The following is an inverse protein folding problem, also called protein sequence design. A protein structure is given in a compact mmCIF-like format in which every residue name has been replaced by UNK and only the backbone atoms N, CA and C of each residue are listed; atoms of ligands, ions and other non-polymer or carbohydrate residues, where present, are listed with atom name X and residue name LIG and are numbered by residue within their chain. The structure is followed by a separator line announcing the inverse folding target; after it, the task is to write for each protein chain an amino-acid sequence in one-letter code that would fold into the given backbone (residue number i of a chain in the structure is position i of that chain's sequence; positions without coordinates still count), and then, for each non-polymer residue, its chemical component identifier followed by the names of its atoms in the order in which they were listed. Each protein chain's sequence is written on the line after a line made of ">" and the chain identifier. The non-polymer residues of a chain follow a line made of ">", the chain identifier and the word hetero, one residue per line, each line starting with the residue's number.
data_IF_748486729657
#
_entry.id   IF_748486729657
#
_cell.length_a   1.000
_cell.length_b   1.000
_cell.length_c   1.000
_cell.angle_alpha   90.00
_cell.angle_beta   90.00
_cell.angle_gamma   90.00
#
_symmetry.space_group_name_H-M   'P 1'
#
loop_
_entity.id
_entity.type
_entity.pdbx_description
1 polymer ?
#
# COMPACT_ATOMS: atom_id res chain seq x y z
N UNK A 1 57.07 -27.64 -2.58
CA UNK A 1 55.20 -27.05 -2.53
C UNK A 1 54.79 -27.71 -3.46
N UNK A 2 53.80 -28.67 -3.08
CA UNK A 2 52.83 -29.61 -3.81
C UNK A 2 51.96 -28.54 -5.06
N UNK A 3 51.94 -28.76 -6.17
CA UNK A 3 51.00 -27.97 -6.86
C UNK A 3 49.95 -29.12 -7.21
N UNK A 4 48.73 -29.15 -6.51
CA UNK A 4 47.71 -29.99 -6.50
C UNK A 4 46.88 -29.84 -8.46
N UNK A 5 46.73 -31.22 -9.12
CA UNK A 5 46.36 -31.06 -10.29
C UNK A 5 45.17 -30.89 -9.80
N UNK A 6 44.80 -29.45 -10.33
CA UNK A 6 43.09 -29.60 -10.49
C UNK A 6 42.51 -29.95 -11.63
N UNK A 7 41.87 -31.10 -11.48
CA UNK A 7 41.44 -31.50 -12.49
C UNK A 7 39.84 -30.67 -13.33
N UNK A 8 40.05 -30.78 -14.39
CA UNK A 8 39.20 -30.17 -15.25
C UNK A 8 38.07 -30.59 -15.10
N UNK A 9 37.76 -31.39 -14.05
CA UNK A 9 35.64 -31.81 -14.13
C UNK A 9 35.70 -31.17 -12.78
N UNK A 10 36.23 -30.34 -12.14
CA UNK A 10 36.30 -29.85 -10.84
C UNK A 10 35.91 -28.13 -11.30
N UNK A 11 36.17 -27.24 -12.32
CA UNK A 11 35.33 -26.19 -12.86
C UNK A 11 34.43 -26.75 -13.32
N UNK A 12 33.90 -27.17 -13.98
CA UNK A 12 33.06 -27.78 -14.77
C UNK A 12 31.77 -28.25 -14.04
N UNK A 13 31.83 -29.03 -12.97
CA UNK A 13 31.06 -29.04 -11.82
C UNK A 13 30.84 -27.73 -11.35
N UNK A 14 31.44 -26.84 -11.05
CA UNK A 14 31.23 -25.85 -10.16
C UNK A 14 30.32 -24.85 -11.00
N UNK A 15 31.18 -24.93 -12.80
CA UNK A 15 29.99 -23.89 -13.51
C UNK A 15 28.39 -24.65 -13.80
N UNK A 16 28.16 -25.79 -13.75
CA UNK A 16 27.02 -26.09 -14.25
C UNK A 16 25.97 -26.20 -12.35
N UNK A 17 26.38 -26.21 -11.35
CA UNK A 17 25.42 -25.70 -10.23
C UNK A 17 25.99 -24.21 -10.28
N UNK A 18 26.84 -23.13 -10.50
CA UNK A 18 26.21 -21.76 -10.97
C UNK A 18 25.09 -21.46 -12.08
N UNK A 19 24.76 -22.27 -13.00
CA UNK A 19 23.96 -22.62 -14.24
C UNK A 19 22.49 -22.81 -13.49
N UNK A 20 22.56 -23.71 -12.67
CA UNK A 20 21.82 -24.64 -11.88
C UNK A 20 20.50 -23.40 -10.77
N UNK A 21 21.83 -22.41 -10.09
CA UNK A 21 21.46 -21.71 -8.95
C UNK A 21 20.73 -20.46 -9.81
N UNK A 22 21.39 -20.48 -10.98
CA UNK A 22 20.48 -18.97 -12.10
C UNK A 22 19.40 -19.31 -12.69
N UNK A 23 18.77 -20.45 -12.88
CA UNK A 23 17.47 -20.87 -12.81
C UNK A 23 16.53 -21.11 -11.56
N UNK A 24 16.64 -20.00 -10.41
CA UNK A 24 15.84 -20.12 -9.53
C UNK A 24 15.02 -18.49 -10.11
N UNK A 25 13.66 -19.40 -10.26
CA UNK A 25 12.37 -18.39 -10.54
C UNK A 25 12.26 -17.58 -11.59
N UNK A 26 12.33 -18.10 -13.02
CA UNK A 26 11.04 -17.39 -13.80
C UNK A 26 9.96 -17.91 -12.96
N UNK A 27 9.53 -16.93 -12.44
CA UNK A 27 8.18 -16.98 -12.21
C UNK A 27 7.07 -16.63 -13.13
N UNK A 28 6.31 -17.81 -13.50
CA UNK A 28 5.59 -17.36 -14.52
C UNK A 28 4.86 -15.77 -14.83
N UNK A 29 4.64 -14.69 -15.51
CA UNK A 29 4.30 -13.96 -15.27
C UNK A 29 2.41 -13.56 -15.02
N UNK A 30 2.25 -13.45 -13.61
CA UNK A 30 0.99 -13.57 -12.97
C UNK A 30 0.09 -12.92 -14.01
N UNK A 31 -1.30 -13.57 -14.82
CA UNK A 31 -1.48 -12.77 -15.93
C UNK A 31 -2.09 -11.53 -15.37
N UNK A 32 -1.64 -10.45 -16.07
CA UNK A 32 -1.76 -9.22 -15.87
C UNK A 32 -3.34 -8.24 -15.93
N UNK A 33 -3.77 -9.18 -16.41
CA UNK A 33 -5.20 -8.61 -17.46
C UNK A 33 -6.44 -8.01 -16.40
N UNK A 34 -6.44 -7.92 -15.11
CA UNK A 34 -7.69 -7.88 -13.82
C UNK A 34 -7.30 -6.74 -13.42
N UNK A 35 -6.33 -5.94 -13.79
CA UNK A 35 -5.69 -4.50 -12.72
C UNK A 35 -6.00 -3.26 -13.29
N UNK A 36 -5.70 -3.13 -14.91
CA UNK A 36 -5.05 -2.23 -15.49
C UNK A 36 -5.93 -1.27 -15.92
N UNK A 37 -7.22 -1.51 -15.62
CA UNK A 37 -8.05 -0.60 -16.28
C UNK A 37 -8.05 0.69 -15.43
N UNK A 38 -8.26 2.25 -15.90
CA UNK A 38 -8.66 3.56 -15.34
C UNK A 38 -9.35 3.37 -14.55
N UNK A 39 -8.86 4.06 -13.04
CA UNK A 39 -10.00 4.47 -11.93
C UNK A 39 -11.13 4.99 -12.42
N UNK A 40 -10.70 6.16 -12.98
CA UNK A 40 -11.83 7.46 -13.54
C UNK A 40 -12.25 7.00 -15.27
N UNK A 41 -13.43 7.10 -14.70
CA UNK A 41 -14.80 6.35 -15.83
C UNK A 41 -15.55 7.70 -16.28
N UNK A 42 -15.51 8.33 -17.34
CA UNK A 42 -16.99 9.01 -17.44
C UNK A 42 -18.31 7.75 -17.59
N UNK A 43 -18.57 7.01 -17.77
CA UNK A 43 -19.96 6.17 -17.78
C UNK A 43 -20.54 6.35 -16.50
N UNK A 44 -19.15 6.21 -15.47
CA UNK A 44 -19.44 6.33 -13.61
C UNK A 44 -20.31 7.64 -13.55
N UNK A 45 -19.60 8.30 -13.84
CA UNK A 45 -19.45 9.86 -13.59
C UNK A 45 -21.13 10.16 -14.10
N UNK A 46 -21.76 9.99 -15.19
CA UNK A 46 -22.60 9.48 -15.83
C UNK A 46 -23.67 8.84 -15.14
N UNK A 47 -23.74 8.24 -14.68
CA UNK A 47 -24.73 7.62 -13.90
C UNK A 47 -25.05 8.10 -12.96
N UNK A 48 -24.24 8.20 -12.14
CA UNK A 48 -24.20 9.16 -10.57
C UNK A 48 -25.24 10.56 -10.64
N UNK A 49 -24.44 11.23 -11.68
CA UNK A 49 -24.93 12.66 -11.98
C UNK A 49 -26.41 12.43 -12.53
N UNK A 50 -26.95 11.41 -13.06
CA UNK A 50 -28.26 11.29 -14.09
C UNK A 50 -29.27 10.85 -12.83
N UNK A 51 -28.80 10.53 -11.50
CA UNK A 51 -29.67 10.47 -10.69
C UNK A 51 -29.93 11.58 -9.46
N UNK A 52 -31.29 12.30 -9.87
CA UNK A 52 -31.61 12.96 -9.16
C UNK A 52 -31.80 13.28 -7.57
N UNK A 53 -31.90 12.01 -7.24
CA UNK A 53 -32.33 11.91 -5.72
C UNK A 53 -30.32 11.78 -4.94
N UNK A 54 -29.43 11.68 -6.02
CA UNK A 54 -27.90 11.89 -5.24
C UNK A 54 -28.03 13.31 -4.49
N UNK A 55 -27.97 13.43 -3.37
CA UNK A 55 -27.03 14.56 -2.78
C UNK A 55 -25.61 15.09 -2.77
N UNK A 56 -25.05 14.41 -3.85
CA UNK A 56 -23.63 14.61 -4.12
C UNK A 56 -23.52 14.80 -5.10
N UNK A 57 -22.33 15.24 -5.97
CA UNK A 57 -21.75 15.08 -7.74
C UNK A 57 -20.61 14.38 -7.80
N UNK A 58 -20.53 13.67 -8.99
CA UNK A 58 -19.39 13.06 -9.48
C UNK A 58 -18.45 13.69 -10.26
N UNK A 59 -17.38 13.85 -10.03
CA UNK A 59 -16.88 14.67 -10.86
C UNK A 59 -15.18 13.94 -11.25
N UNK A 60 -14.11 14.28 -11.99
CA UNK A 60 -12.96 13.67 -12.14
C UNK A 60 -12.20 14.28 -10.95
N UNK A 61 -11.12 12.81 -10.16
CA UNK A 61 -10.43 14.07 -9.49
C UNK A 61 -9.09 14.33 -10.09
N UNK A 62 -8.21 15.08 -10.30
CA UNK A 62 -7.22 15.43 -10.56
C UNK A 62 -5.97 14.37 -10.28
N UNK A 63 -6.21 14.14 -9.19
CA UNK A 63 -4.95 13.01 -7.87
C UNK A 63 -5.06 11.71 -8.68
N UNK A 64 -6.36 11.33 -9.46
CA UNK A 64 -6.35 10.08 -9.51
C UNK A 64 -6.91 9.63 -11.31
N UNK A 65 -5.74 11.24 -11.97
CA UNK A 65 -6.10 10.82 -13.10
C UNK A 65 -5.47 9.57 -14.00
N UNK A 66 -4.16 9.30 -13.36
CA UNK A 66 -3.21 8.27 -14.28
C UNK A 66 -3.39 7.41 -13.40
N UNK A 67 -4.43 6.82 -12.47
CA UNK A 67 -4.75 5.34 -11.29
C UNK A 67 -5.09 4.40 -11.84
N UNK A 68 -4.94 3.30 -11.80
CA UNK A 68 -5.99 2.16 -12.17
C UNK A 68 -6.15 1.37 -11.05
N UNK A 69 -6.75 0.64 -11.38
CA UNK A 69 -7.84 0.07 -10.25
C UNK A 69 -7.28 -0.66 -9.01
N UNK A 70 -6.11 -1.30 -9.45
CA UNK A 70 -5.05 -1.46 -8.56
C UNK A 70 -4.44 -0.65 -7.76
N UNK A 71 -3.73 0.28 -8.16
CA UNK A 71 -3.47 1.44 -7.47
C UNK A 71 -4.36 2.42 -6.65
N UNK A 72 -5.39 2.30 -7.10
CA UNK A 72 -6.26 3.03 -6.15
C UNK A 72 -6.66 2.33 -5.10
N UNK A 73 -6.73 0.65 -4.94
CA UNK A 73 -6.89 -0.23 -4.05
C UNK A 73 -6.25 -0.12 -2.50
N UNK A 74 -4.75 0.97 -3.27
CA UNK A 74 -3.44 0.97 -2.50
C UNK A 74 -3.90 1.76 -1.41
N UNK A 75 -4.92 2.44 -1.66
CA UNK A 75 -5.24 3.34 -0.68
C UNK A 75 -6.20 3.11 0.41
N UNK A 76 -7.05 2.21 -0.21
CA UNK A 76 -8.33 1.44 0.69
C UNK A 76 -7.67 0.29 1.82
N UNK A 77 -6.70 0.85 2.61
CA UNK A 77 -5.31 -0.01 3.32
C UNK A 77 -6.48 -0.58 5.17
N UNK A 78 -7.37 0.25 4.93
CA UNK A 78 -8.21 -0.81 6.01
C UNK A 78 -8.20 -1.93 6.24
N UNK A 79 -7.64 -3.08 7.35
CA UNK A 79 -8.19 -4.28 7.38
C UNK A 79 -9.07 -4.58 8.48
N UNK A 80 -10.11 -5.50 8.15
CA UNK A 80 -10.78 -6.16 8.86
C UNK A 80 -10.51 -6.43 10.70
N UNK A 81 -10.83 -6.06 11.54
CA UNK A 81 -10.30 -6.14 12.64
C UNK A 81 -10.01 -7.59 13.21
N UNK A 82 -9.33 -8.07 13.16
CA UNK A 82 -8.66 -9.91 14.02
C UNK A 82 -9.70 -9.84 15.59
N UNK A 83 -9.80 -11.43 15.92
CA UNK A 83 -10.07 -11.69 17.11
C UNK A 83 -9.89 -11.27 18.00
N UNK A 84 -10.00 -10.23 19.02
CA UNK A 84 -9.05 -9.79 20.27
C UNK A 84 -8.88 -8.66 20.14
N UNK A 85 -8.67 -7.84 18.62
CA UNK A 85 -7.97 -6.76 18.62
C UNK A 85 -9.11 -5.30 19.23
N UNK A 86 -10.27 -5.70 19.30
CA UNK A 86 -11.22 -5.02 19.50
C UNK A 86 -11.31 -4.97 21.55
N UNK A 87 -10.41 -4.01 21.71
CA UNK A 87 -10.48 -4.16 23.24
C UNK A 87 -12.04 -3.41 23.07
N UNK A 88 -13.01 -4.10 24.18
CA UNK A 88 -13.87 -3.06 24.24
C UNK A 88 -13.56 -1.45 24.50
N UNK A 89 -13.82 -1.02 24.20
CA UNK A 89 -13.99 0.72 24.54
C UNK A 89 -15.76 0.97 25.45
N UNK A 90 -15.18 1.23 26.79
CA UNK A 90 -16.44 1.40 27.07
C UNK A 90 -17.39 2.35 27.33
N UNK A 91 -18.33 1.78 26.50
CA UNK A 91 -19.65 2.71 25.76
C UNK A 91 -19.82 3.44 27.13
N UNK A 92 -19.57 4.87 27.24
CA UNK A 92 -20.43 6.03 27.87
C UNK A 92 -21.77 6.63 27.22
N UNK A 93 -22.61 5.91 28.03
CA UNK A 93 -23.86 6.01 27.65
C UNK A 93 -24.60 7.46 28.27
N UNK A 94 -24.88 8.71 27.82
CA UNK A 94 -25.83 9.54 28.16
C UNK A 94 -27.04 9.57 27.98
N UNK A 95 -27.59 10.30 29.22
CA UNK A 95 -29.15 10.27 28.82
C UNK A 95 -29.34 10.82 27.68
N UNK A 96 -30.54 10.68 26.51
CA UNK A 96 -30.90 11.42 25.63
C UNK A 96 -31.36 12.64 25.63
N UNK A 97 -31.45 13.60 26.09
CA UNK A 97 -31.87 14.43 26.59
C UNK A 97 -30.62 15.77 26.60
N UNK A 98 -29.44 15.30 26.41
CA UNK A 98 -28.22 16.14 25.99
C UNK A 98 -29.07 17.39 25.02
N UNK A 99 -28.71 18.70 25.06
CA UNK A 99 -29.59 19.69 23.95
C UNK A 99 -28.38 19.64 22.77
N UNK A 100 -28.35 18.59 22.02
CA UNK A 100 -27.31 18.41 20.95
C UNK A 100 -27.70 19.14 19.30
N UNK A 101 -26.31 20.32 19.40
CA UNK A 101 -27.07 20.95 18.32
C UNK A 101 -27.36 20.67 17.05
N UNK A 102 -27.71 20.72 16.38
CA UNK A 102 -28.41 20.37 15.00
C UNK A 102 -27.20 20.12 13.98
N UNK A 103 -26.09 21.02 13.97
CA UNK A 103 -24.79 20.99 13.52
C UNK A 103 -23.77 20.93 14.20
N UNK A 104 -22.72 20.73 13.93
CA UNK A 104 -21.61 20.39 14.76
C UNK A 104 -20.13 20.23 13.36
N UNK A 105 -19.42 21.21 14.15
CA UNK A 105 -17.77 21.15 13.08
C UNK A 105 -16.82 21.37 14.30
N UNK A 106 -16.02 20.31 14.49
CA UNK A 106 -14.98 20.18 15.41
C UNK A 106 -14.01 21.31 15.33
N UNK A 107 -14.09 21.89 14.44
CA UNK A 107 -12.62 22.70 13.73
C UNK A 107 -13.48 24.28 14.66
N UNK A 108 -14.73 24.19 14.66
CA UNK A 108 -15.03 25.96 15.05
C UNK A 108 -15.20 25.13 16.84
N UNK A 109 -15.60 24.19 17.30
CA UNK A 109 -15.88 24.10 18.50
C UNK A 109 -14.63 23.98 19.50
N UNK A 110 -13.05 23.84 18.75
CA UNK A 110 -11.89 23.76 19.35
C UNK A 110 -11.46 24.77 18.33
N UNK A 111 -11.07 25.89 18.42
CA UNK A 111 -10.29 26.70 17.07
C UNK A 111 -8.52 26.64 18.04
N UNK A 112 -8.61 26.49 18.96
CA UNK A 112 -7.02 26.31 19.41
C UNK A 112 -6.36 25.32 19.24
N UNK A 113 -7.14 24.01 18.87
CA UNK A 113 -6.30 23.08 18.29
C UNK A 113 -6.35 22.74 16.74
N UNK A 114 -5.27 22.89 16.51
CA UNK A 114 -4.84 23.41 14.62
C UNK A 114 -4.52 22.18 13.87
N UNK A 115 -4.29 20.99 15.27
CA UNK A 115 -4.70 19.52 14.47
C UNK A 115 -5.65 18.94 13.96
N UNK A 116 -6.89 19.68 14.29
CA UNK A 116 -8.18 19.43 13.93
C UNK A 116 -8.75 19.56 12.17
N UNK A 117 -8.18 21.01 11.62
CA UNK A 117 -8.33 20.90 10.60
C UNK A 117 -7.15 20.75 9.17
N UNK A 118 -6.66 19.97 9.81
CA UNK A 118 -5.07 19.35 9.49
C UNK A 118 -5.09 18.60 8.08
N UNK A 119 -5.51 18.76 6.98
CA UNK A 119 -5.00 17.12 6.27
C UNK A 119 -4.04 16.40 5.76
N UNK A 120 -3.96 15.47 6.42
CA UNK A 120 -2.87 14.62 6.09
C UNK A 120 -2.93 14.10 4.81
N UNK A 121 -1.59 13.42 4.21
CA UNK A 121 -1.25 12.72 2.93
C UNK A 121 -0.85 10.93 3.70
N UNK A 122 -1.07 10.08 2.72
CA UNK A 122 -0.59 8.55 3.28
C UNK A 122 0.58 7.86 2.90
N UNK A 123 0.87 8.64 1.79
CA UNK A 123 2.18 8.19 0.81
C UNK A 123 3.72 7.79 1.21
N UNK A 124 3.67 7.50 2.35
CA UNK A 124 4.56 7.07 3.45
C UNK A 124 4.77 5.83 2.80
N UNK A 125 4.44 4.96 2.54
CA UNK A 125 4.35 3.56 2.90
C UNK A 125 5.17 3.00 2.03
N UNK A 126 5.53 3.31 1.24
CA UNK A 126 6.43 3.00 0.11
C UNK A 126 8.31 3.21 0.10
N UNK A 127 8.06 4.78 0.71
CA UNK A 127 9.34 4.99 1.31
C UNK A 127 10.62 4.28 2.05
N UNK A 128 9.83 4.11 3.28
CA UNK A 128 9.71 3.39 4.70
C UNK A 128 10.46 2.01 4.18
N UNK A 129 9.16 1.45 3.33
CA UNK A 129 9.88 -0.34 2.58
C UNK A 129 11.46 -0.25 1.93
N UNK A 130 11.05 0.52 0.83
CA UNK A 130 12.68 0.42 0.10
C UNK A 130 13.82 1.27 0.92
N UNK A 131 13.49 2.18 1.77
CA UNK A 131 14.88 2.36 2.82
C UNK A 131 15.08 1.25 3.41
N UNK A 132 14.13 0.34 4.21
CA UNK A 132 14.27 -0.71 4.48
C UNK A 132 14.79 -1.99 3.68
N UNK A 133 14.45 -2.10 2.36
CA UNK A 133 14.95 -2.98 1.37
C UNK A 133 16.60 -2.87 1.36
N UNK A 134 16.61 -1.37 1.23
CA UNK A 134 18.28 -1.19 0.69
C UNK A 134 18.87 -1.54 1.62
N UNK A 135 18.88 -0.84 2.95
CA UNK A 135 19.12 -1.31 4.07
C UNK A 135 19.94 -2.31 4.60
N UNK A 136 18.92 -3.50 3.71
CA UNK A 136 18.98 -4.86 4.21
C UNK A 136 19.94 -5.82 3.05
N UNK A 137 19.70 -4.79 2.07
CA UNK A 137 21.04 -5.31 0.81
C UNK A 137 22.04 -4.38 0.71
N UNK A 138 22.36 -3.50 1.50
CA UNK A 138 23.80 -2.78 2.03
C UNK A 138 24.55 -3.95 2.71
N UNK A 139 24.09 -4.37 3.73
CA UNK A 139 24.20 -4.88 5.02
C UNK A 139 24.81 -6.14 4.37
N UNK A 140 23.95 -6.98 3.55
CA UNK A 140 24.36 -8.40 3.14
C UNK A 140 25.58 -8.09 2.09
N UNK A 141 26.16 -7.04 1.41
CA UNK A 141 26.78 -6.46 0.15
C UNK A 141 27.78 -6.26 1.39
N UNK A 142 28.00 -5.54 2.18
CA UNK A 142 29.02 -5.64 3.51
C UNK A 142 29.43 -6.98 3.85
N UNK A 143 29.16 -8.11 4.02
CA UNK A 143 29.17 -9.26 4.69
C UNK A 143 29.32 -9.81 4.25
N UNK A 144 29.55 -10.16 2.59
CA UNK A 144 29.76 -10.81 1.33
C UNK A 144 31.10 -10.48 0.80
N UNK A 145 31.38 -8.89 1.15
CA UNK A 145 32.58 -8.41 1.09
C UNK A 145 33.86 -8.70 1.60
N UNK A 146 33.70 -8.97 2.94
CA UNK A 146 34.50 -9.10 4.18
C UNK A 146 35.10 -10.77 4.43
#
# INVERSE_FOLDING_TARGET
>A
MAMTKISLATPLLLGAFFILMLQVVAEKPISEAKGETAILQESIIKTVNENAKAGWKAAFNPRFSNFTVSQFKRLLGVKPPSEGDLKSVPILTHPKLMDLPKEFDARTAWPQCSTIGRILGQDIVVLVGLLVLLSRFLIVSVFIMA
#
